data_IF_149466417506
#
_entry.id   IF_149466417506
#
_cell.length_a   1.000
_cell.length_b   1.000
_cell.length_c   1.000
_cell.angle_alpha   90.00
_cell.angle_beta   90.00
_cell.angle_gamma   90.00
#
_symmetry.space_group_name_H-M   'P 1'
#
loop_
_entity.id
_entity.type
_entity.pdbx_description
1 polymer ?
#
# COMPACT_ATOMS: atom_id res chain seq x y z
N UNK A 1 18.86 -0.82 13.57
CA UNK A 1 18.74 -1.79 12.02
C UNK A 1 20.39 -1.45 11.18
N UNK A 2 20.92 -2.44 11.81
CA UNK A 2 22.53 -2.66 10.71
C UNK A 2 22.26 -2.94 9.33
N UNK A 3 22.46 -2.33 8.64
CA UNK A 3 22.16 -2.47 6.80
C UNK A 3 23.38 -3.83 6.53
N UNK A 4 23.37 -5.21 6.14
CA UNK A 4 24.09 -6.03 5.73
C UNK A 4 25.23 -5.40 4.75
N UNK A 5 26.33 -5.15 5.22
CA UNK A 5 27.52 -4.61 5.11
C UNK A 5 28.06 -5.46 3.20
N UNK A 6 27.72 -6.52 3.31
CA UNK A 6 28.10 -7.00 1.89
C UNK A 6 27.16 -6.42 0.99
N UNK A 7 25.55 -6.16 1.17
CA UNK A 7 24.78 -5.93 0.44
C UNK A 7 25.47 -4.06 -0.01
N UNK A 8 24.83 -3.03 0.93
CA UNK A 8 25.82 -2.00 1.18
C UNK A 8 26.95 -1.34 0.55
N UNK A 9 27.84 -2.60 0.57
CA UNK A 9 29.50 -2.38 -0.50
C UNK A 9 28.81 -2.75 -1.86
N UNK A 10 28.04 -3.88 -1.78
CA UNK A 10 27.99 -4.21 -3.52
C UNK A 10 27.35 -3.05 -4.19
N UNK A 11 26.00 -2.76 -3.72
CA UNK A 11 25.19 -1.23 -4.45
C UNK A 11 26.19 -0.38 -4.42
N UNK A 12 26.86 0.33 -3.13
CA UNK A 12 28.19 1.45 -3.86
C UNK A 12 29.29 1.06 -4.58
N UNK A 13 29.43 0.11 -5.03
CA UNK A 13 30.56 -0.39 -6.28
C UNK A 13 29.47 -0.28 -7.23
N UNK A 14 28.30 -0.84 -7.67
CA UNK A 14 27.57 -1.00 -8.77
C UNK A 14 26.75 0.08 -9.46
N UNK A 15 27.07 1.22 -7.97
CA UNK A 15 25.95 2.77 -8.06
C UNK A 15 27.07 3.74 -8.02
N UNK A 16 28.64 3.29 -7.94
CA UNK A 16 29.42 4.73 -7.11
C UNK A 16 29.38 6.06 -8.02
N UNK A 17 28.67 6.27 -9.40
CA UNK A 17 28.57 7.40 -9.30
C UNK A 17 27.70 7.65 -9.74
N UNK A 18 26.82 7.13 -8.49
CA UNK A 18 25.00 7.98 -8.51
C UNK A 18 25.23 8.36 -6.87
N UNK A 19 24.20 8.96 -6.55
CA UNK A 19 23.34 9.22 -5.02
C UNK A 19 22.45 8.08 -5.38
N UNK A 20 23.10 7.66 -3.85
CA UNK A 20 21.63 6.42 -3.30
C UNK A 20 21.42 6.94 -1.73
N UNK A 21 20.52 6.53 -1.63
CA UNK A 21 19.76 6.30 -0.88
C UNK A 21 18.66 4.58 -0.17
N UNK A 22 18.55 4.79 0.73
CA UNK A 22 17.49 3.62 1.14
C UNK A 22 16.31 4.11 1.68
N UNK A 23 15.15 3.87 1.49
CA UNK A 23 14.22 3.98 1.28
C UNK A 23 13.10 2.96 1.94
N UNK A 24 11.89 3.29 1.97
CA UNK A 24 10.73 2.19 2.34
C UNK A 24 11.20 1.85 3.72
N UNK A 25 10.05 0.20 4.18
CA UNK A 25 9.95 0.55 5.38
C UNK A 25 11.10 0.30 6.51
N UNK A 26 12.48 -0.20 5.83
CA UNK A 26 13.84 -0.42 6.49
C UNK A 26 14.40 0.56 7.12
N UNK A 27 13.47 1.54 6.61
CA UNK A 27 14.17 3.38 7.53
C UNK A 27 13.01 3.18 8.50
N UNK A 28 12.35 2.32 9.02
CA UNK A 28 11.44 2.57 9.81
C UNK A 28 10.87 1.42 11.02
N UNK A 29 10.44 2.00 11.98
CA UNK A 29 10.29 0.62 13.18
C UNK A 29 9.42 -0.30 12.94
N UNK A 30 9.09 -0.03 11.74
CA UNK A 30 7.64 -1.00 10.86
C UNK A 30 8.17 -2.17 10.36
N UNK A 31 9.49 -1.81 10.38
CA UNK A 31 9.88 -3.54 9.19
C UNK A 31 10.23 -4.50 9.94
N UNK A 32 9.71 -5.22 8.80
CA UNK A 32 9.80 -7.05 8.82
C UNK A 32 10.65 -7.44 8.41
N UNK A 33 10.91 -8.61 8.67
CA UNK A 33 12.37 -9.55 7.67
C UNK A 33 12.23 -9.54 6.28
N UNK A 34 10.79 -10.03 6.37
CA UNK A 34 10.32 -9.96 4.71
C UNK A 34 10.54 -8.94 3.74
N UNK A 35 10.39 -7.64 4.56
CA UNK A 35 10.77 -6.14 4.13
C UNK A 35 12.21 -6.09 2.89
N UNK A 36 11.65 -5.97 1.64
CA UNK A 36 13.34 -5.42 1.13
C UNK A 36 13.85 -4.51 1.17
N UNK A 37 14.98 -4.43 1.09
CA UNK A 37 15.80 -3.15 0.97
C UNK A 37 15.37 -2.61 -0.05
N UNK A 38 14.76 -1.32 0.02
CA UNK A 38 14.72 -0.53 -1.15
C UNK A 38 15.61 0.77 -1.04
N UNK A 39 16.07 0.46 -2.42
CA UNK A 39 17.63 1.24 -2.77
C UNK A 39 17.15 2.66 -4.28
N UNK A 40 17.02 3.64 -3.34
CA UNK A 40 16.94 4.83 -4.58
C UNK A 40 17.99 5.30 -5.31
N UNK A 41 18.22 5.68 -6.45
CA UNK A 41 19.28 6.14 -6.95
C UNK A 41 19.14 7.20 -8.18
N UNK A 42 19.77 8.27 -7.80
CA UNK A 42 19.40 9.49 -8.49
C UNK A 42 19.72 9.43 -9.20
N UNK A 43 19.07 9.54 -10.69
CA UNK A 43 19.60 9.27 -12.26
C UNK A 43 18.24 9.17 -13.12
N UNK A 44 18.85 9.60 -14.50
CA UNK A 44 17.98 10.51 -15.36
C UNK A 44 17.50 8.96 -15.98
N UNK A 45 18.77 7.73 -15.93
CA UNK A 45 17.98 6.31 -16.44
C UNK A 45 16.96 5.64 -15.68
N UNK A 46 15.83 5.48 -16.76
CA UNK A 46 15.10 4.58 -15.91
C UNK A 46 15.92 3.01 -15.76
N UNK A 47 15.95 2.88 -14.30
CA UNK A 47 16.50 1.86 -13.45
C UNK A 47 14.83 1.16 -12.85
N UNK A 48 15.31 -0.23 -12.72
CA UNK A 48 14.55 -0.95 -12.18
C UNK A 48 14.69 -1.94 -12.18
N UNK A 49 15.18 -3.07 -10.94
CA UNK A 49 15.95 -3.99 -10.62
C UNK A 49 15.87 -4.71 -9.23
N UNK A 50 15.15 -6.18 -9.63
CA UNK A 50 15.39 -7.09 -8.27
C UNK A 50 16.89 -8.15 -7.75
N UNK A 51 17.28 -7.42 -7.16
CA UNK A 51 18.60 -8.02 -6.44
C UNK A 51 18.64 -9.30 -5.14
N UNK A 52 18.75 -9.61 -5.94
CA UNK A 52 19.50 -11.12 -4.89
C UNK A 52 20.51 -11.29 -4.32
N UNK A 53 20.85 -11.29 -2.44
CA UNK A 53 22.15 -11.22 -2.15
C UNK A 53 21.88 -12.58 -0.80
N UNK A 54 22.33 -13.32 -1.30
CA UNK A 54 21.80 -14.56 -0.09
C UNK A 54 20.46 -14.36 -0.10
N UNK A 55 19.96 -15.04 1.10
CA UNK A 55 18.37 -14.55 1.54
C UNK A 55 17.65 -13.64 1.83
N UNK A 56 18.55 -12.19 1.20
CA UNK A 56 18.25 -10.93 1.20
C UNK A 56 17.54 -10.19 -0.32
N UNK A 57 16.78 -9.60 -0.49
CA UNK A 57 15.95 -9.55 -1.36
C UNK A 57 16.14 -7.59 -1.22
N UNK A 58 16.52 -6.83 -2.44
CA UNK A 58 17.01 -5.56 -2.77
C UNK A 58 15.97 -5.14 -3.61
N UNK A 59 15.55 -4.05 -3.55
CA UNK A 59 14.49 -3.67 -4.87
C UNK A 59 15.54 -2.30 -5.07
N UNK A 60 15.63 -2.00 -6.26
CA UNK A 60 16.34 -0.81 -6.79
C UNK A 60 15.64 -0.05 -8.06
N UNK A 61 15.23 1.34 -7.65
CA UNK A 61 14.54 1.87 -8.52
C UNK A 61 15.39 3.79 -8.57
N UNK A 62 15.07 4.24 -9.77
CA UNK A 62 15.95 5.51 -9.85
C UNK A 62 14.57 6.69 -9.88
N UNK A 63 14.78 7.73 -9.10
CA UNK A 63 14.43 8.93 -9.53
C UNK A 63 15.13 9.77 -9.96
N UNK A 64 14.49 10.52 -10.95
CA UNK A 64 14.78 11.52 -11.29
C UNK A 64 15.94 12.79 -10.87
N UNK A 65 16.56 13.50 -11.78
CA UNK A 65 17.55 14.07 -11.08
C UNK A 65 17.04 15.55 -10.69
N UNK A 66 15.63 15.55 -11.25
CA UNK A 66 14.89 17.22 -10.87
C UNK A 66 13.57 16.73 -10.76
N UNK A 67 13.26 16.14 -9.86
CA UNK A 67 11.57 15.46 -9.74
C UNK A 67 10.54 16.54 -9.36
N UNK A 68 9.72 16.09 -9.38
CA UNK A 68 8.29 16.50 -8.68
C UNK A 68 8.50 16.56 -7.55
N UNK A 69 9.17 17.67 -6.21
CA UNK A 69 9.03 17.05 -4.91
C UNK A 69 7.77 16.13 -4.22
N UNK A 70 6.61 17.10 -4.79
CA UNK A 70 5.44 16.50 -4.61
C UNK A 70 5.30 15.11 -4.94
N UNK A 71 5.46 14.39 -6.15
CA UNK A 71 4.89 13.00 -6.72
C UNK A 71 6.06 12.41 -5.58
N UNK A 72 7.36 12.98 -5.34
CA UNK A 72 7.98 11.61 -4.29
C UNK A 72 8.47 11.63 -3.11
N UNK A 73 8.03 12.91 -2.21
CA UNK A 73 8.03 13.49 -1.26
C UNK A 73 7.78 12.12 -0.10
N UNK A 74 6.48 11.48 -0.35
CA UNK A 74 6.31 9.86 0.32
C UNK A 74 7.42 9.12 0.32
N UNK A 75 7.34 8.69 -1.42
CA UNK A 75 8.45 7.45 -1.70
C UNK A 75 10.34 7.87 -0.63
N UNK A 76 10.11 9.20 -0.17
CA UNK A 76 11.91 9.57 0.41
C UNK A 76 11.34 9.90 1.59
N UNK A 77 10.10 9.24 2.34
CA UNK A 77 10.10 9.93 3.62
C UNK A 77 11.37 8.97 4.73
N UNK A 78 11.64 9.69 5.35
CA UNK A 78 12.78 9.20 6.46
C UNK A 78 13.93 8.57 5.49
N UNK A 79 14.04 8.80 4.10
CA UNK A 79 15.78 8.21 3.99
C UNK A 79 16.77 7.89 4.78
N UNK A 80 17.85 7.46 4.37
CA UNK A 80 18.92 7.06 4.71
C UNK A 80 19.80 6.95 3.81
N UNK A 81 21.07 8.39 3.57
CA UNK A 81 21.37 8.31 2.21
C UNK A 81 23.03 7.44 2.57
N UNK A 82 23.31 7.08 2.06
CA UNK A 82 23.96 6.06 1.63
C UNK A 82 25.87 6.17 0.76
N UNK A 83 25.60 7.03 -0.26
CA UNK A 83 26.51 7.51 -0.96
C UNK A 83 25.60 8.93 -1.52
N UNK A 84 26.51 9.48 -1.12
CA UNK A 84 26.11 11.06 -2.30
C UNK A 84 27.06 12.09 -2.51
N UNK A 85 28.06 11.68 -3.35
CA UNK A 85 29.30 12.26 -3.84
C UNK A 85 29.22 13.81 -4.42
N UNK A 86 27.75 14.43 -4.35
CA UNK A 86 27.29 15.48 -5.22
C UNK A 86 26.75 16.24 -4.35
N UNK A 87 26.17 15.66 -2.85
CA UNK A 87 25.40 16.61 -1.98
C UNK A 87 23.94 16.82 -1.93
N UNK A 88 23.93 16.06 -3.27
CA UNK A 88 21.88 16.24 -4.31
C UNK A 88 21.05 15.82 -3.04
N UNK A 89 21.57 14.39 -2.82
CA UNK A 89 20.37 13.76 -1.67
C UNK A 89 20.22 14.17 -0.31
N UNK A 90 21.24 14.63 -0.18
CA UNK A 90 21.37 15.69 1.33
C UNK A 90 20.70 16.79 1.40
N UNK A 91 20.62 17.81 0.13
CA UNK A 91 19.83 18.67 -0.17
C UNK A 91 18.14 18.55 -0.48
N UNK A 92 17.81 17.19 -1.56
CA UNK A 92 16.71 16.86 -1.44
C UNK A 92 15.96 16.44 -0.43
N UNK A 93 16.45 16.20 0.66
CA UNK A 93 16.36 15.86 1.88
C UNK A 93 15.63 16.40 2.64
N UNK A 94 16.62 17.86 2.82
CA UNK A 94 16.23 18.97 3.31
C UNK A 94 14.62 19.25 2.74
N UNK A 95 14.50 19.42 1.44
CA UNK A 95 13.48 20.45 0.85
C UNK A 95 12.43 19.18 1.17
N UNK A 96 12.56 18.12 0.75
CA UNK A 96 11.13 16.94 1.33
C UNK A 96 10.73 17.13 2.71
N UNK A 97 11.68 17.35 3.26
CA UNK A 97 11.44 17.56 5.00
C UNK A 97 10.68 18.86 5.24
N UNK A 98 11.05 19.95 4.05
CA UNK A 98 10.29 21.43 4.66
C UNK A 98 8.66 21.02 3.84
N UNK A 99 8.49 20.27 2.70
CA UNK A 99 7.42 20.00 2.15
C UNK A 99 6.59 18.79 2.78
N UNK A 100 6.78 17.97 3.44
CA UNK A 100 6.47 16.30 4.13
C UNK A 100 5.03 16.39 4.70
N UNK A 101 4.87 17.52 5.62
CA UNK A 101 3.68 17.66 6.19
C UNK A 101 2.66 18.51 5.12
N UNK A 102 2.72 18.89 3.61
CA UNK A 102 1.76 19.39 3.08
C UNK A 102 1.49 18.21 1.99
N UNK A 103 2.71 17.83 1.28
CA UNK A 103 2.33 16.12 0.75
C UNK A 103 1.86 15.37 1.31
N UNK A 104 1.78 15.15 2.53
CA UNK A 104 1.01 14.08 3.11
C UNK A 104 -0.33 14.64 3.54
N UNK A 105 -0.74 15.70 3.98
CA UNK A 105 -2.28 16.61 4.20
C UNK A 105 -2.75 15.92 2.20
N UNK A 106 -1.99 16.83 1.20
CA UNK A 106 -2.36 16.61 0.09
C UNK A 106 -2.57 15.02 -0.35
N UNK A 107 -1.89 13.74 0.32
CA UNK A 107 -2.04 12.87 0.27
C UNK A 107 -3.78 12.04 0.76
N UNK A 108 -3.37 12.43 1.74
CA UNK A 108 -4.49 12.21 2.61
C UNK A 108 -6.08 12.49 2.18
N UNK A 109 -6.03 13.82 1.63
CA UNK A 109 -6.59 14.05 0.72
C UNK A 109 -7.54 13.89 -0.07
N UNK A 110 -6.28 13.38 -1.21
CA UNK A 110 -6.93 12.42 -2.53
C UNK A 110 -7.48 11.30 -1.85
N UNK A 111 -6.21 10.27 -0.98
CA UNK A 111 -7.56 9.34 -0.72
C UNK A 111 -8.50 9.46 -0.03
N UNK A 112 -9.32 9.95 0.68
CA UNK A 112 -10.05 10.32 1.35
C UNK A 112 -11.00 10.74 0.40
N UNK A 113 -10.71 11.69 -1.05
CA UNK A 113 -12.38 11.86 -1.84
C UNK A 113 -11.80 10.50 -2.47
N UNK A 114 -10.52 9.66 -3.47
CA UNK A 114 -10.85 8.19 -4.13
C UNK A 114 -11.85 7.33 -2.82
N UNK A 115 -11.98 7.19 -1.51
CA UNK A 115 -12.66 6.72 -0.57
C UNK A 115 -14.14 7.32 -0.85
N UNK A 116 -14.44 8.40 -0.35
CA UNK A 116 -15.55 9.05 -0.49
C UNK A 116 -16.08 8.61 -2.10
N UNK A 117 -15.82 8.86 -3.16
CA UNK A 117 -16.10 8.68 -4.74
C UNK A 117 -16.44 6.73 -4.83
N UNK A 118 -15.79 6.05 -4.50
CA UNK A 118 -15.74 4.26 -4.39
C UNK A 118 -16.99 4.27 -2.97
N UNK A 119 -17.21 4.71 -2.07
CA UNK A 119 -18.46 4.32 -1.49
C UNK A 119 -19.33 4.84 -1.85
N UNK A 120 -19.94 6.08 -2.61
CA UNK A 120 -21.04 6.53 -3.36
C UNK A 120 -21.39 5.70 -4.44
N UNK A 121 -19.97 5.53 -5.10
CA UNK A 121 -20.42 3.83 -6.17
C UNK A 121 -20.97 3.23 -6.14
N UNK A 122 -20.23 1.98 -4.59
CA UNK A 122 -21.01 1.05 -3.85
C UNK A 122 -22.21 1.39 -3.40
N UNK A 123 -22.82 2.71 -3.15
CA UNK A 123 -24.33 2.26 -2.34
C UNK A 123 -25.23 2.61 -3.58
N UNK A 124 -24.83 3.59 -4.97
CA UNK A 124 -25.55 3.54 -6.30
C UNK A 124 -25.64 2.10 -6.96
N UNK A 125 -24.46 1.16 -6.60
CA UNK A 125 -24.51 -0.28 -7.59
C UNK A 125 -25.19 -1.13 -6.75
N UNK A 126 -25.54 -0.62 -5.64
CA UNK A 126 -25.79 -2.14 -4.62
C UNK A 126 -26.97 -2.66 -5.23
N UNK A 127 -28.10 -2.03 -5.73
CA UNK A 127 -29.76 -2.44 -6.38
C UNK A 127 -29.17 -3.44 -7.77
N UNK A 128 -28.60 -3.51 -8.18
CA UNK A 128 -28.16 -3.47 -9.77
C UNK A 128 -26.88 -4.41 -9.69
N UNK A 129 -25.98 -4.59 -9.02
CA UNK A 129 -24.79 -5.49 -8.85
C UNK A 129 -24.32 -5.74 -7.62
N UNK A 130 -24.60 -6.46 -6.71
CA UNK A 130 -23.98 -6.40 -5.43
C UNK A 130 -23.12 -6.77 -5.07
N UNK A 131 -22.34 -7.40 -6.43
CA UNK A 131 -20.56 -7.47 -6.17
C UNK A 131 -19.31 -6.73 -6.42
N UNK A 132 -20.38 -6.22 -7.51
CA UNK A 132 -19.41 -4.94 -7.88
C UNK A 132 -19.40 -3.45 -6.54
N UNK A 133 -20.92 -3.92 -5.93
CA UNK A 133 -21.04 -2.52 -4.96
C UNK A 133 -20.15 -3.06 -3.78
N UNK A 134 -19.72 -4.44 -3.49
CA UNK A 134 -18.96 -4.52 -2.59
C UNK A 134 -17.77 -4.52 -2.81
N UNK A 135 -17.23 -4.84 -4.21
CA UNK A 135 -16.18 -4.30 -4.86
C UNK A 135 -15.32 -2.99 -4.23
N UNK A 136 -16.67 -2.16 -4.49
CA UNK A 136 -16.06 -0.54 -4.25
C UNK A 136 -16.00 -0.02 -3.16
N UNK A 137 -16.79 -1.12 -1.98
CA UNK A 137 -16.84 -0.85 -0.38
C UNK A 137 -15.69 -0.85 0.03
N UNK A 138 -15.21 -2.55 -0.71
CA UNK A 138 -13.96 -2.77 -0.44
C UNK A 138 -12.88 -1.35 -0.41
N UNK A 139 -12.67 -1.32 -1.79
CA UNK A 139 -11.73 0.31 -2.40
C UNK A 139 -11.79 1.37 -1.62
N UNK A 140 -13.01 1.59 -1.02
CA UNK A 140 -13.36 2.50 -0.51
C UNK A 140 -12.41 2.12 1.11
N UNK A 141 -12.94 1.29 1.63
CA UNK A 141 -12.63 1.30 2.87
C UNK A 141 -10.88 1.49 2.93
N UNK A 142 -10.04 0.76 2.05
CA UNK A 142 -8.32 0.82 1.81
C UNK A 142 -7.58 2.48 1.09
N UNK A 143 -8.70 2.88 0.58
CA UNK A 143 -8.50 4.13 0.47
C UNK A 143 -8.65 5.45 1.54
N UNK A 144 -9.96 5.08 2.58
CA UNK A 144 -9.79 5.81 3.76
C UNK A 144 -8.81 5.27 5.34
N UNK A 145 -8.56 4.24 5.24
CA UNK A 145 -7.59 3.82 5.82
C UNK A 145 -5.66 4.11 5.35
N UNK A 146 -5.91 4.43 3.94
CA UNK A 146 -4.63 5.16 3.65
C UNK A 146 -4.64 7.08 4.17
N UNK A 147 -5.70 7.58 3.57
CA UNK A 147 -5.99 8.87 4.00
C UNK A 147 -5.75 9.15 5.62
N UNK A 148 -6.09 8.19 6.39
CA UNK A 148 -5.96 8.18 7.86
C UNK A 148 -4.35 8.11 8.10
N UNK A 149 -3.87 7.22 7.84
CA UNK A 149 -2.35 7.24 7.87
C UNK A 149 -1.47 8.39 7.79
N UNK A 150 -2.26 8.69 6.36
CA UNK A 150 -1.58 9.94 6.15
C UNK A 150 -1.63 11.26 6.60
N UNK A 151 -2.87 11.42 7.08
CA UNK A 151 -3.64 12.81 8.28
C UNK A 151 -2.37 12.40 9.30
N UNK A 152 -2.05 11.22 10.15
CA UNK A 152 -1.36 11.20 10.90
C UNK A 152 -0.02 10.83 10.80
N UNK A 153 0.50 11.58 9.72
CA UNK A 153 1.78 12.20 9.22
C UNK A 153 2.98 10.87 8.68
N UNK A 154 2.47 9.97 9.06
CA UNK A 154 2.81 8.87 8.01
C UNK A 154 2.55 8.58 6.56
N UNK A 155 3.37 7.74 5.80
CA UNK A 155 3.26 7.39 4.26
C UNK A 155 2.35 5.75 4.64
N UNK A 156 1.29 5.31 3.68
CA UNK A 156 0.86 4.30 4.48
C UNK A 156 1.60 3.13 4.00
N UNK A 157 2.24 2.14 4.57
CA UNK A 157 2.88 1.06 4.23
C UNK A 157 2.09 -0.26 3.86
N UNK A 158 1.67 -0.92 2.75
CA UNK A 158 0.62 -1.61 2.62
C UNK A 158 0.84 -3.11 3.62
N UNK A 159 1.50 -3.53 4.06
CA UNK A 159 2.36 -4.92 4.46
C UNK A 159 1.96 -4.73 6.57
N UNK A 160 2.38 -3.52 6.80
CA UNK A 160 2.43 -2.62 7.99
C UNK A 160 0.93 -1.69 8.39
N UNK A 161 0.15 -1.68 7.41
CA UNK A 161 -0.76 -0.56 7.62
C UNK A 161 -1.92 -0.99 8.99
N UNK A 162 -1.89 -2.51 9.31
CA UNK A 162 -2.66 -1.96 10.19
C UNK A 162 -1.92 -2.58 11.82
N UNK A 163 -0.11 -2.38 11.45
CA UNK A 163 0.48 -1.64 12.66
C UNK A 163 0.08 -0.65 12.75
N UNK A 164 0.28 -0.03 11.61
CA UNK A 164 0.75 1.51 11.51
C UNK A 164 -0.77 2.11 11.68
N UNK A 165 -2.25 1.62 12.04
CA UNK A 165 -3.45 1.77 12.33
C UNK A 165 -3.31 1.84 14.14
N UNK A 166 -2.76 0.66 14.58
CA UNK A 166 -3.21 0.35 15.94
C UNK A 166 -2.44 1.30 16.84
N UNK A 167 -1.05 2.14 16.66
CA UNK A 167 -0.34 3.03 17.56
C UNK A 167 -1.05 4.46 17.26
N UNK A 168 -2.02 4.66 16.46
CA UNK A 168 -2.88 6.00 16.35
C UNK A 168 -3.84 6.05 17.16
N UNK A 169 -4.12 7.32 17.23
CA UNK A 169 -4.71 8.17 18.74
C UNK A 169 -6.54 8.07 18.08
N UNK A 170 -6.85 8.03 19.45
CA UNK A 170 -8.39 7.50 19.45
C UNK A 170 -9.57 7.78 18.44
N UNK A 171 -9.51 8.94 18.21
CA UNK A 171 -10.12 10.40 17.42
C UNK A 171 -10.21 9.99 16.10
N UNK A 172 -10.05 8.85 15.82
CA UNK A 172 -10.34 8.33 14.26
C UNK A 172 -10.84 6.69 14.27
N UNK A 173 -11.10 6.78 15.64
CA UNK A 173 -11.10 4.90 16.11
C UNK A 173 -12.63 4.49 15.49
N UNK A 174 -13.73 5.13 15.11
CA UNK A 174 -15.05 4.63 14.78
C UNK A 174 -14.62 4.26 13.08
N UNK A 175 -14.16 5.66 12.27
CA UNK A 175 -14.08 5.40 11.13
C UNK A 175 -12.68 3.99 10.95
N UNK A 176 -12.14 4.07 11.80
CA UNK A 176 -11.02 2.54 11.44
C UNK A 176 -11.81 1.59 11.57
N UNK A 177 -12.52 1.60 12.44
CA UNK A 177 -13.27 0.36 12.46
C UNK A 177 -14.52 -0.02 11.89
N UNK A 178 -15.14 1.07 11.32
CA UNK A 178 -16.17 0.73 10.04
C UNK A 178 -15.52 0.34 8.96
N UNK A 179 -14.16 1.14 8.23
CA UNK A 179 -13.54 0.29 7.27
C UNK A 179 -12.91 -0.96 7.65
N UNK A 180 -12.17 -1.60 8.95
CA UNK A 180 -12.10 -2.97 9.51
C UNK A 180 -13.25 -3.71 8.87
N UNK A 181 -14.28 -3.36 9.29
CA UNK A 181 -15.48 -4.44 9.06
C UNK A 181 -16.29 -4.74 7.85
N UNK A 182 -15.97 -3.37 7.08
CA UNK A 182 -15.87 -3.13 5.60
C UNK A 182 -15.40 -4.15 4.90
N UNK A 183 -13.68 -4.50 5.27
CA UNK A 183 -12.60 -5.50 5.19
C UNK A 183 -12.91 -6.46 5.80
N UNK A 184 -13.94 -7.30 6.73
CA UNK A 184 -14.17 -8.29 7.03
C UNK A 184 -13.10 -8.41 8.22
N UNK A 185 -11.84 -7.97 8.66
CA UNK A 185 -11.18 -8.30 9.72
C UNK A 185 -10.98 -9.16 11.03
N UNK A 186 -12.48 -8.95 11.61
CA UNK A 186 -12.75 -9.78 12.40
C UNK A 186 -12.82 -11.31 12.22
N UNK A 187 -13.16 -11.70 10.79
CA UNK A 187 -12.94 -12.85 10.17
C UNK A 187 -11.51 -13.63 9.65
N UNK A 188 -10.72 -12.74 9.87
CA UNK A 188 -9.23 -13.05 9.35
C UNK A 188 -8.85 -14.50 10.32
N UNK A 189 -8.62 -15.52 9.72
CA UNK A 189 -7.95 -16.67 10.15
C UNK A 189 -7.25 -17.27 8.96
N UNK A 190 -6.65 -18.37 9.77
CA UNK A 190 -5.89 -19.04 8.51
C UNK A 190 -6.42 -19.52 7.26
N UNK A 191 -7.68 -20.18 7.40
CA UNK A 191 -8.30 -20.27 6.54
C UNK A 191 -8.44 -19.44 5.40
N UNK A 192 -8.92 -18.43 5.88
CA UNK A 192 -9.12 -16.96 5.05
C UNK A 192 -8.25 -16.41 4.34
N UNK A 193 -7.40 -16.67 5.46
CA UNK A 193 -5.71 -15.88 5.06
C UNK A 193 -5.14 -16.50 4.04
N UNK A 194 -5.30 -18.27 3.64
CA UNK A 194 -4.67 -18.95 2.75
C UNK A 194 -5.36 -18.57 1.61
N UNK A 195 -6.91 -18.98 1.58
CA UNK A 195 -7.75 -18.77 -0.21
C UNK A 195 -7.43 -17.55 -0.39
N UNK A 196 -7.17 -16.31 0.51
CA UNK A 196 -7.37 -15.02 -0.31
C UNK A 196 -5.68 -14.79 -0.75
N UNK A 197 -4.68 -15.55 -0.48
CA UNK A 197 -3.26 -15.57 -0.53
C UNK A 197 -3.59 -16.02 -2.10
N UNK A 198 -4.07 -17.67 -2.72
CA UNK A 198 -3.73 -18.11 -3.62
C UNK A 198 -4.78 -17.33 -4.84
N UNK A 199 -5.60 -16.99 -4.19
CA UNK A 199 -6.52 -16.06 -5.30
C UNK A 199 -6.33 -14.42 -5.76
N UNK A 200 -5.35 -13.77 -4.49
CA UNK A 200 -4.88 -12.49 -5.02
C UNK A 200 -3.03 -13.10 -5.73
N UNK A 201 -2.77 -13.84 -5.43
CA UNK A 201 -1.31 -14.22 -6.31
C UNK A 201 -1.88 -14.41 -7.95
N UNK A 202 -2.83 -15.03 -7.89
CA UNK A 202 -3.01 -15.30 -9.69
C UNK A 202 -3.09 -14.48 -10.23
N UNK A 203 -4.32 -13.84 -9.31
CA UNK A 203 -5.08 -12.23 -9.70
C UNK A 203 -3.89 -11.25 -10.00
N UNK A 204 -3.05 -11.30 -9.43
CA UNK A 204 -1.72 -10.03 -9.29
C UNK A 204 -1.01 -10.83 -10.49
N UNK A 205 -0.75 -11.90 -10.74
CA UNK A 205 0.23 -12.88 -11.63
C UNK A 205 -0.83 -12.30 -13.49
N UNK A 206 -2.03 -12.70 -13.30
CA UNK A 206 -2.88 -12.78 -14.39
C UNK A 206 -3.42 -11.18 -14.66
N UNK A 207 -3.17 -9.81 -13.93
CA UNK A 207 -3.60 -8.78 -14.51
C UNK A 207 -2.58 -7.47 -14.46
N UNK A 208 -1.32 -7.86 -13.87
CA UNK A 208 -0.22 -7.02 -13.24
C UNK A 208 1.01 -6.97 -14.06
N UNK A 209 0.90 -8.31 -14.38
CA UNK A 209 2.38 -9.12 -15.04
C UNK A 209 3.62 -8.42 -14.90
N UNK A 210 3.76 -8.30 -13.39
CA UNK A 210 5.12 -7.49 -12.86
C UNK A 210 6.11 -8.09 -12.00
N UNK A 211 7.63 -7.25 -12.12
CA UNK A 211 8.18 -7.67 -10.88
C UNK A 211 7.94 -8.27 -9.46
N UNK A 212 6.48 -7.15 -9.25
CA UNK A 212 5.98 -7.10 -8.12
C UNK A 212 5.28 -8.32 -7.17
N UNK A 213 5.20 -8.86 -7.84
CA UNK A 213 4.57 -10.77 -8.40
C UNK A 213 5.95 -11.43 -6.50
N UNK A 214 7.16 -11.28 -7.20
CA UNK A 214 8.26 -12.13 -5.63
C UNK A 214 8.18 -11.51 -4.59
N UNK A 215 8.43 -9.52 -4.12
CA UNK A 215 8.07 -8.97 -3.45
C UNK A 215 6.88 -9.41 -2.59
N UNK A 216 5.41 -9.65 -3.17
CA UNK A 216 4.27 -9.45 -2.67
C UNK A 216 4.11 -11.07 -2.08
N UNK A 217 4.66 -11.98 -3.15
CA UNK A 217 4.60 -13.93 -2.29
C UNK A 217 5.30 -13.39 -1.07
N UNK A 218 6.82 -12.87 -0.95
CA UNK A 218 7.84 -12.98 -0.24
C UNK A 218 6.80 -12.62 1.31
N UNK A 219 6.35 -11.14 1.50
CA UNK A 219 5.49 -10.54 2.45
C UNK A 219 4.34 -11.76 2.53
N UNK A 220 3.19 -11.96 1.61
CA UNK A 220 2.25 -12.67 2.13
C UNK A 220 2.82 -14.27 2.84
N UNK A 221 3.38 -14.75 2.44
CA UNK A 221 3.86 -15.90 2.88
C UNK A 221 4.88 -15.93 4.43
N UNK A 222 5.47 -14.98 4.41
CA UNK A 222 6.01 -14.24 5.79
C UNK A 222 5.08 -14.41 7.10
N UNK A 223 3.80 -13.14 6.58
CA UNK A 223 3.27 -12.63 7.60
C UNK A 223 1.84 -13.94 7.46
N UNK A 224 2.19 -14.83 6.97
CA UNK A 224 1.21 -16.55 7.27
C UNK A 224 1.42 -17.19 7.74
N UNK A 225 3.44 -17.48 7.57
CA UNK A 225 4.33 -18.67 8.40
C UNK A 225 4.19 -17.89 10.24
N UNK A 226 4.51 -16.40 10.13
CA UNK A 226 4.46 -16.62 11.42
C UNK A 226 3.03 -15.86 12.18
N UNK A 227 2.23 -16.55 11.77
CA UNK A 227 1.05 -16.57 12.48
C UNK A 227 0.10 -15.34 12.33
N UNK A 228 0.86 -14.21 11.39
CA UNK A 228 0.34 -12.94 11.44
C UNK A 228 -0.99 -12.91 10.22
N UNK A 229 -2.38 -13.83 10.52
CA UNK A 229 -3.53 -13.92 9.83
C UNK A 229 -4.16 -12.96 9.57
N UNK A 230 -4.26 -11.68 10.29
CA UNK A 230 -4.78 -10.41 10.09
C UNK A 230 -4.50 -9.31 8.75
N UNK A 231 -2.79 -9.73 9.35
CA UNK A 231 -2.12 -8.44 8.12
C UNK A 231 -1.93 -9.19 6.92
N UNK A 232 -1.48 -10.33 7.10
CA UNK A 232 -1.47 -11.28 6.08
C UNK A 232 -2.98 -11.04 5.13
N UNK A 233 -3.75 -10.95 5.41
CA UNK A 233 -5.37 -11.22 5.09
C UNK A 233 -5.52 -9.22 4.66
N UNK A 234 -5.28 -8.66 5.23
CA UNK A 234 -4.96 -7.34 5.08
C UNK A 234 -4.52 -6.88 3.87
N UNK A 235 -3.08 -7.24 3.91
CA UNK A 235 -2.26 -6.81 2.79
C UNK A 235 -2.42 -7.60 1.70
N UNK A 236 -3.31 -8.91 1.61
CA UNK A 236 -3.23 -9.99 0.48
C UNK A 236 -4.70 -8.82 -0.55
N UNK A 237 -5.56 -8.61 -0.11
CA UNK A 237 -7.36 -7.85 0.24
C UNK A 237 -6.16 -6.06 -0.73
N UNK A 238 -5.48 -5.41 0.04
CA UNK A 238 -4.63 -4.45 -0.64
C UNK A 238 -4.30 -4.51 -2.02
N UNK A 239 -3.18 -5.75 -2.00
CA UNK A 239 -3.09 -5.91 -3.21
C UNK A 239 -4.07 -6.35 -4.53
N UNK A 240 -4.94 -6.82 -4.08
CA UNK A 240 -6.05 -7.52 -5.00
C UNK A 240 -6.92 -6.40 -5.48
N UNK A 241 -7.44 -5.21 -4.00
CA UNK A 241 -8.03 -3.82 -4.53
C UNK A 241 -7.03 -3.44 -6.10
N UNK A 242 -5.79 -3.29 -6.25
CA UNK A 242 -4.46 -2.60 -7.24
C UNK A 242 -5.40 -3.16 -8.41
N UNK A 243 -5.36 -4.21 -8.54
CA UNK A 243 -5.79 -5.13 -9.71
C UNK A 243 -7.29 -4.62 -9.82
N UNK A 244 -8.26 -4.56 -8.62
CA UNK A 244 -9.99 -4.18 -9.10
C UNK A 244 -9.74 -2.97 -9.92
N UNK A 245 -8.66 -1.64 -9.36
CA UNK A 245 -9.46 -0.77 -9.79
C UNK A 245 -8.64 -0.62 -11.00
N UNK A 246 -7.55 -1.37 -11.61
CA UNK A 246 -7.58 -1.57 -13.30
C UNK A 246 -8.68 -2.37 -13.88
N UNK A 247 -9.44 -3.18 -13.37
CA UNK A 247 -10.69 -3.92 -14.12
C UNK A 247 -11.79 -3.09 -14.15
N UNK A 248 -12.00 -1.90 -13.08
CA UNK A 248 -13.27 -1.56 -12.94
C UNK A 248 -13.64 -0.80 -14.08
N UNK A 249 -12.58 -0.26 -14.62
CA UNK A 249 -12.42 0.50 -15.84
C UNK A 249 -12.87 -0.42 -17.62
N UNK A 250 -13.53 -1.76 -17.34
CA UNK A 250 -13.20 -2.61 -18.24
C UNK A 250 -14.34 -3.84 -18.17
N UNK A 251 -15.98 -3.63 -18.58
CA UNK A 251 -16.65 -4.43 -18.23
C UNK A 251 -16.62 -5.60 -18.19
N UNK A 252 -15.80 -5.98 -19.21
CA UNK A 252 -15.18 -7.54 -20.04
C UNK A 252 -14.65 -8.40 -19.37
N UNK A 253 -13.57 -7.63 -18.83
CA UNK A 253 -12.15 -7.84 -17.69
C UNK A 253 -12.72 -7.71 -16.51
N UNK A 254 -13.26 -7.51 -15.96
CA UNK A 254 -13.92 -7.38 -14.54
C UNK A 254 -14.79 -8.83 -14.64
N UNK A 255 -15.72 -9.23 -15.36
CA UNK A 255 -16.27 -10.07 -15.67
C UNK A 255 -15.57 -11.13 -15.41
N UNK A 256 -14.54 -11.79 -16.30
CA UNK A 256 -13.54 -12.67 -16.24
C UNK A 256 -12.82 -13.09 -15.13
N UNK A 257 -12.97 -12.09 -14.07
CA UNK A 257 -11.74 -11.99 -12.62
C UNK A 257 -12.90 -12.10 -11.29
N UNK A 258 -14.29 -11.97 -11.68
CA UNK A 258 -15.41 -11.71 -10.64
C UNK A 258 -15.34 -13.05 -9.53
N UNK A 259 -14.81 -13.81 -10.08
CA UNK A 259 -14.57 -15.07 -9.12
C UNK A 259 -13.61 -14.98 -8.29
N UNK A 260 -12.11 -14.29 -9.23
CA UNK A 260 -11.05 -14.14 -8.40
C UNK A 260 -11.06 -13.58 -7.14
N UNK A 261 -12.21 -11.88 -7.68
CA UNK A 261 -12.11 -10.91 -6.91
C UNK A 261 -12.99 -11.07 -5.57
N UNK A 262 -13.88 -11.77 -5.87
CA UNK A 262 -14.65 -12.36 -4.37
C UNK A 262 -14.13 -13.10 -3.52
N UNK A 263 -13.50 -14.32 -4.01
CA UNK A 263 -12.38 -14.89 -3.08
C UNK A 263 -11.06 -14.46 -2.24
N UNK A 264 -10.38 -12.86 -3.54
CA UNK A 264 -9.13 -12.41 -3.08
C UNK A 264 -9.93 -11.20 -2.29
N UNK A 265 -10.96 -10.49 -2.06
CA UNK A 265 -11.22 -9.64 -1.60
C UNK A 265 -12.52 -10.02 -0.55
N UNK A 266 -12.91 -10.88 -0.19
CA UNK A 266 -14.22 -11.66 0.84
C UNK A 266 -15.04 -10.85 0.14
N UNK A 267 -15.53 -10.34 -0.93
CA UNK A 267 -16.95 -9.76 -1.00
C UNK A 267 -18.00 -10.22 -0.40
N UNK A 268 -18.78 -9.08 0.21
CA UNK A 268 -20.05 -9.27 1.05
C UNK A 268 -21.22 -9.23 -0.24
N UNK A 269 -21.90 -9.82 -0.10
CA UNK A 269 -23.17 -10.21 -1.21
C UNK A 269 -24.80 -9.27 -0.36
N UNK A 270 -24.68 -9.13 1.17
CA UNK A 270 -25.69 -8.81 2.22
C UNK A 270 -25.80 -7.23 1.14
N UNK A 271 -26.96 -6.70 0.99
CA UNK A 271 -27.41 -5.17 0.14
C UNK A 271 -27.63 -4.33 1.56
N UNK A 272 -27.72 -4.67 1.98
CA UNK A 272 -28.17 -3.86 3.76
C UNK A 272 -26.94 -3.81 4.55
N UNK A 273 -26.03 -4.73 4.70
CA UNK A 273 -24.33 -4.92 4.80
C UNK A 273 -23.52 -3.69 4.13
N UNK A 274 -23.92 -3.73 2.64
CA UNK A 274 -23.09 -2.72 1.80
C UNK A 274 -23.74 -1.54 1.91
N UNK A 275 -24.77 -0.69 2.26
CA UNK A 275 -25.57 0.38 2.20
C UNK A 275 -25.31 0.76 3.39
N UNK A 276 -25.20 0.11 4.76
CA UNK A 276 -24.76 1.10 5.84
C UNK A 276 -23.17 1.11 5.88
N UNK A 277 -22.43 0.26 5.65
CA UNK A 277 -21.07 0.63 5.88
C UNK A 277 -20.57 1.39 4.27
N UNK A 278 -21.44 1.55 3.38
CA UNK A 278 -20.94 2.90 2.53
C UNK A 278 -21.65 3.84 3.40
N UNK A 279 -22.73 4.45 3.85
CA UNK A 279 -22.88 5.62 4.36
C UNK A 279 -21.91 5.97 5.71
N UNK A 280 -21.34 5.16 6.66
CA UNK A 280 -20.62 5.15 7.51
C UNK A 280 -18.84 5.39 6.97
N UNK A 281 -19.13 4.97 6.03
CA UNK A 281 -17.49 5.64 5.50
C UNK A 281 -17.73 6.72 4.76
N UNK A 282 -18.93 7.46 3.88
CA UNK A 282 -19.34 8.46 3.68
C UNK A 282 -18.89 9.55 4.77
N UNK A 283 -19.20 9.34 5.55
CA UNK A 283 -19.29 10.27 7.06
C UNK A 283 -18.55 10.23 7.91
N UNK A 284 -17.64 9.02 7.75
CA UNK A 284 -16.01 8.90 8.22
C UNK A 284 -15.48 9.77 7.01
N UNK A 285 -15.37 9.88 5.79
CA UNK A 285 -14.62 10.20 4.94
C UNK A 285 -14.92 12.32 4.95
N UNK A 286 -15.94 12.30 5.12
CA UNK A 286 -16.87 13.50 5.52
C UNK A 286 -16.12 14.38 6.42
N UNK A 287 -16.29 13.76 7.65
CA UNK A 287 -15.46 13.97 8.74
C UNK A 287 -13.92 14.13 8.78
N UNK A 288 -13.26 13.43 7.71
CA UNK A 288 -11.62 13.42 7.64
C UNK A 288 -11.15 14.81 6.80
N UNK A 289 -12.48 14.87 6.05
CA UNK A 289 -11.52 16.05 5.32
C UNK A 289 -11.52 17.38 5.68
N UNK A 290 -12.70 17.48 6.61
CA UNK A 290 -13.46 18.95 7.40
C UNK A 290 -12.24 19.72 8.56
N UNK A 291 -11.76 18.52 9.55
CA UNK A 291 -10.52 18.04 10.36
C UNK A 291 -9.23 18.78 9.66
#
# INVERSE_FOLDING_TARGET
MTLPANLINMIKVKYEKFPIALAGCRTTEYALECCEYNFVIMSDQNLHELLHVNDILAEIHSIRTKPDLYEIALSLQNIQVINDPSWTLATLKQDITAIMLKALSLYARNRTVDALLCANRSRETVNSNTQTASLWLKCAAYYYLEGVIAKNGSRPMPTHMLSQLRSMNESEGEGIAIASTCLGLERANRSSASRCMEASMELNNSVAKTHFNEIVARKARFLFQSGMYADCYFYLGYIARNAAVMLMSDQKALKNYTFMLNIAMDLNTDPSFIIKFSNGLIDSCNALLVR
#
